data_IF_310507560547
#
_entry.id   IF_310507560547
#
_cell.length_a   1.000
_cell.length_b   1.000
_cell.length_c   1.000
_cell.angle_alpha   90.00
_cell.angle_beta   90.00
_cell.angle_gamma   90.00
#
_symmetry.space_group_name_H-M   'P 1'
#
loop_
_entity.id
_entity.type
_entity.pdbx_description
1 polymer ?
#
# COMPACT_ATOMS: atom_id res chain seq x y z
N UNK A 1 9.56 8.74 -5.28
CA UNK A 1 8.43 9.44 -5.96
C UNK A 1 8.50 11.14 -6.00
N UNK A 2 8.65 12.04 -6.46
CA UNK A 2 8.64 13.47 -6.36
C UNK A 2 7.22 13.86 -6.01
N UNK A 3 7.35 14.95 -5.23
CA UNK A 3 5.79 15.02 -4.78
C UNK A 3 5.38 14.62 -3.27
N UNK A 4 5.83 13.51 -2.98
CA UNK A 4 5.26 12.73 -2.03
C UNK A 4 6.10 12.78 -0.36
N UNK A 5 5.23 13.50 0.49
CA UNK A 5 5.57 13.90 2.03
C UNK A 5 6.65 12.67 2.80
N UNK A 6 7.50 12.35 3.53
CA UNK A 6 7.92 11.50 4.14
C UNK A 6 6.91 10.79 5.26
N UNK A 7 6.19 11.79 5.82
CA UNK A 7 5.19 11.33 6.94
C UNK A 7 4.01 10.44 6.12
N UNK A 8 3.98 10.95 5.15
CA UNK A 8 2.71 9.77 3.78
C UNK A 8 3.83 8.53 3.78
N UNK A 9 4.95 8.78 3.55
CA UNK A 9 5.86 7.15 3.11
C UNK A 9 5.97 6.27 4.77
N UNK A 10 5.91 7.11 5.45
CA UNK A 10 6.36 6.60 7.10
C UNK A 10 4.78 5.90 7.03
N UNK A 11 3.50 6.31 6.96
CA UNK A 11 2.37 5.91 7.13
C UNK A 11 1.93 4.84 6.29
N UNK A 12 2.27 5.22 5.01
CA UNK A 12 2.09 3.93 4.26
C UNK A 12 3.43 2.25 3.87
N UNK A 13 4.29 2.52 4.85
CA UNK A 13 5.25 1.84 5.48
C UNK A 13 4.60 1.20 6.31
N UNK A 14 4.19 1.96 7.32
CA UNK A 14 3.63 0.91 8.88
C UNK A 14 2.38 0.34 8.13
N UNK A 15 1.38 1.26 7.97
CA UNK A 15 0.55 0.32 6.90
C UNK A 15 0.19 -1.13 6.40
N UNK A 16 1.52 -0.59 5.49
CA UNK A 16 1.68 -2.14 5.05
C UNK A 16 2.11 -3.44 5.81
N UNK A 17 3.12 -2.55 6.97
CA UNK A 17 3.98 -3.49 7.88
C UNK A 17 2.75 -4.29 9.01
N UNK A 18 1.31 -3.60 9.09
CA UNK A 18 0.49 -3.85 9.87
C UNK A 18 -0.57 -5.02 9.31
N UNK A 19 -0.62 -4.48 7.78
CA UNK A 19 -0.86 -5.76 6.94
C UNK A 19 -0.08 -7.52 6.92
N UNK A 20 1.07 -7.11 7.43
CA UNK A 20 1.97 -8.26 7.54
C UNK A 20 2.30 -8.03 5.98
N UNK A 21 2.88 -7.49 5.36
CA UNK A 21 3.57 -7.14 4.36
C UNK A 21 4.57 -5.82 4.18
N UNK A 22 5.28 -5.24 2.70
CA UNK A 22 6.43 -4.77 2.87
C UNK A 22 5.50 -3.06 1.46
N UNK A 23 6.23 -2.11 1.86
CA UNK A 23 5.82 -0.93 0.59
C UNK A 23 5.66 -1.50 -0.34
N UNK A 24 7.44 -2.26 -0.73
CA UNK A 24 7.22 -2.76 -2.36
C UNK A 24 6.13 -3.74 -2.80
N UNK A 25 5.89 -5.08 -1.82
CA UNK A 25 4.44 -5.80 -2.15
C UNK A 25 3.82 -5.25 -2.55
N UNK A 26 3.46 -4.22 -1.75
CA UNK A 26 2.07 -3.63 -1.46
C UNK A 26 1.77 -2.81 -3.18
N UNK A 27 2.82 -2.06 -3.53
CA UNK A 27 2.58 -0.68 -4.84
C UNK A 27 3.03 -1.92 -6.01
N UNK A 28 3.71 -2.41 -6.00
CA UNK A 28 3.27 -3.96 -6.72
C UNK A 28 2.06 -4.22 -7.13
N UNK A 29 1.53 -4.87 -6.26
CA UNK A 29 0.09 -5.78 -6.53
C UNK A 29 -0.88 -4.16 -6.60
N UNK A 30 -1.05 -2.86 -5.96
CA UNK A 30 -1.73 -2.06 -6.58
C UNK A 30 -1.60 -1.84 -8.15
N UNK A 31 -0.13 -1.56 -8.43
CA UNK A 31 0.14 -1.33 -9.72
C UNK A 31 -0.55 -2.46 -10.86
N UNK A 32 -0.43 -3.80 -10.72
CA UNK A 32 -1.07 -5.35 -11.14
C UNK A 32 -2.43 -5.38 -11.33
N UNK A 33 -3.35 -4.38 -10.06
CA UNK A 33 -4.46 -4.50 -9.95
C UNK A 33 -4.30 -3.39 -10.99
N UNK A 34 -4.35 -2.22 -10.76
CA UNK A 34 -4.73 -1.26 -11.57
C UNK A 34 -4.58 -1.12 -13.11
N UNK A 35 -3.64 -1.67 -13.91
CA UNK A 35 -3.40 -1.97 -15.21
C UNK A 35 -4.00 -3.52 -15.70
N UNK A 36 -5.14 -4.10 -14.31
CA UNK A 36 -5.90 -5.46 -15.15
C UNK A 36 -5.04 -6.49 -15.32
N UNK A 37 -3.96 -6.74 -14.61
CA UNK A 37 -3.29 -7.70 -14.55
C UNK A 37 -4.26 -8.93 -14.27
N UNK A 38 -4.26 -9.93 -15.42
CA UNK A 38 -4.40 -11.62 -14.86
C UNK A 38 -5.02 -12.00 -13.71
N UNK A 39 -5.78 -12.28 -12.42
CA UNK A 39 -5.20 -12.50 -11.12
C UNK A 39 -4.94 -12.04 -10.01
N UNK A 40 -4.93 -10.34 -10.58
CA UNK A 40 -4.30 -9.21 -9.74
C UNK A 40 -5.85 -9.05 -8.83
N UNK A 41 -5.15 -8.65 -7.53
CA UNK A 41 -6.48 -8.60 -6.46
C UNK A 41 -6.10 -7.03 -5.65
N UNK A 42 -6.92 -6.43 -5.49
CA UNK A 42 -6.69 -4.81 -4.68
C UNK A 42 -6.14 -5.71 -3.38
N UNK A 43 -5.06 -4.48 -2.74
CA UNK A 43 -4.77 -5.20 -1.59
C UNK A 43 -5.34 -4.88 -0.56
N UNK A 44 -5.58 -5.82 0.84
CA UNK A 44 -6.51 -5.64 1.55
C UNK A 44 -5.99 -3.97 2.49
N UNK A 45 -6.32 -3.59 3.05
CA UNK A 45 -6.96 -2.17 3.90
C UNK A 45 -6.34 -2.53 5.38
N UNK A 46 -5.14 -2.40 6.44
CA UNK A 46 -5.44 -2.30 7.15
C UNK A 46 -6.02 -2.13 8.53
N UNK A 47 -7.41 -2.72 9.37
CA UNK A 47 -8.23 -2.39 9.72
C UNK A 47 -7.83 -1.16 10.73
N UNK A 48 -6.94 -0.94 11.46
CA UNK A 48 -6.54 0.30 12.18
C UNK A 48 -5.66 1.81 11.95
N UNK A 49 -5.74 2.28 9.95
CA UNK A 49 -5.45 2.95 9.33
C UNK A 49 -6.13 4.43 9.28
N UNK A 50 -7.35 4.76 10.09
CA UNK A 50 -8.00 5.86 10.01
C UNK A 50 -7.70 6.61 10.80
N UNK A 51 -6.52 7.41 10.58
CA UNK A 51 -6.16 8.81 11.26
C UNK A 51 -7.47 9.29 12.41
N UNK A 52 -7.52 9.12 13.93
CA UNK A 52 -8.57 9.66 14.65
C UNK A 52 -8.19 11.43 14.31
#
# INVERSE_FOLDING_TARGET
MRGISDELVNDFDAAAHAAGSDRSNITRQLWEWYVGCPGAKLPDRPAGGARE
#
